data_IF_319815959498
#
_entry.id   IF_319815959498
#
_cell.length_a   1.000
_cell.length_b   1.000
_cell.length_c   1.000
_cell.angle_alpha   90.00
_cell.angle_beta   90.00
_cell.angle_gamma   90.00
#
_symmetry.space_group_name_H-M   'P 1'
#
loop_
_entity.id
_entity.type
_entity.pdbx_description
1 polymer ?
#
# COMPACT_ATOMS: atom_id res chain seq x y z
N UNK A 1 1.08 20.33 8.45
CA UNK A 1 2.52 20.12 8.39
C UNK A 1 2.76 18.93 9.11
N UNK A 2 2.45 18.79 10.77
CA UNK A 2 2.86 17.53 11.73
C UNK A 2 2.13 16.43 10.99
N UNK A 3 0.88 16.00 9.65
CA UNK A 3 0.73 15.13 8.75
C UNK A 3 2.35 14.53 7.93
N UNK A 4 2.02 15.76 7.32
CA UNK A 4 3.97 15.42 6.52
C UNK A 4 4.64 15.13 7.12
N UNK A 5 5.45 15.73 8.24
CA UNK A 5 6.27 15.19 9.02
C UNK A 5 6.40 13.66 9.76
N UNK A 6 5.09 13.42 9.76
CA UNK A 6 5.01 11.90 11.19
C UNK A 6 5.27 11.17 9.49
N UNK A 7 4.29 11.38 8.74
CA UNK A 7 3.84 9.82 7.47
C UNK A 7 4.70 10.48 6.17
N UNK A 8 5.04 11.45 5.84
CA UNK A 8 5.71 11.88 4.45
C UNK A 8 6.70 12.29 3.91
N UNK A 9 7.96 11.55 5.21
CA UNK A 9 9.45 12.00 5.30
C UNK A 9 9.81 10.60 5.79
N UNK A 10 10.62 10.57 5.04
CA UNK A 10 11.81 9.63 5.03
C UNK A 10 13.52 9.66 5.13
N UNK A 11 14.41 9.24 6.43
CA UNK A 11 15.91 9.56 6.18
C UNK A 11 16.16 8.20 5.10
N UNK A 12 17.35 8.58 4.15
CA UNK A 12 17.92 7.33 3.70
C UNK A 12 19.32 8.10 3.71
N UNK A 13 20.09 5.96 4.19
CA UNK A 13 21.90 6.91 3.90
C UNK A 13 21.76 6.75 2.72
N UNK A 14 23.37 7.79 2.92
CA UNK A 14 23.55 7.97 1.16
C UNK A 14 25.31 8.18 0.76
N UNK A 15 25.42 7.48 0.07
CA UNK A 15 27.36 7.57 0.40
C UNK A 15 27.71 9.52 0.66
N UNK A 16 26.78 10.23 0.75
CA UNK A 16 27.20 11.56 1.30
C UNK A 16 26.80 11.79 2.94
N UNK A 17 25.87 10.93 3.15
CA UNK A 17 25.62 11.11 4.61
C UNK A 17 24.03 10.44 4.71
N UNK A 18 23.57 10.99 5.64
CA UNK A 18 22.30 11.47 6.18
C UNK A 18 20.71 12.02 5.04
N UNK A 19 20.34 11.57 4.02
CA UNK A 19 19.55 12.55 3.52
C UNK A 19 17.95 12.87 3.61
N UNK A 20 17.36 13.66 4.10
CA UNK A 20 15.92 13.91 4.66
C UNK A 20 15.06 13.96 3.01
N UNK A 21 13.85 12.83 3.15
CA UNK A 21 13.16 12.95 1.42
C UNK A 21 12.13 12.85 2.42
N UNK A 22 10.89 14.08 1.67
CA UNK A 22 10.04 14.70 1.70
C UNK A 22 9.00 14.34 0.94
N UNK A 23 7.61 13.83 0.80
CA UNK A 23 7.03 14.06 0.02
C UNK A 23 6.65 14.89 -1.07
N UNK A 24 6.35 14.96 -2.31
CA UNK A 24 5.96 15.91 -3.22
C UNK A 24 4.64 16.04 -2.81
N UNK A 25 4.30 17.60 -3.73
CA UNK A 25 2.33 17.99 -3.33
C UNK A 25 1.81 16.48 -4.35
N UNK A 26 2.08 16.13 -5.21
CA UNK A 26 1.41 15.22 -6.05
C UNK A 26 1.48 13.76 -5.15
N UNK A 27 2.47 13.50 -4.40
CA UNK A 27 2.44 12.64 -3.71
C UNK A 27 1.52 12.45 -2.88
N UNK A 28 1.55 13.59 -1.85
CA UNK A 28 0.77 13.58 -0.23
C UNK A 28 -0.20 13.38 -0.90
N UNK A 29 -1.26 13.92 -2.05
CA UNK A 29 -2.48 13.86 -2.23
C UNK A 29 -2.68 12.99 -2.74
N UNK A 30 -2.25 12.34 -3.63
CA UNK A 30 -2.52 10.63 -4.16
C UNK A 30 -2.49 9.79 -3.20
N UNK A 31 -1.59 10.18 -2.30
CA UNK A 31 -1.52 8.51 -0.44
C UNK A 31 -2.96 9.46 0.06
N UNK A 32 -3.32 10.34 0.11
CA UNK A 32 -4.56 10.63 0.76
C UNK A 32 -5.62 10.42 -0.13
N UNK A 33 -6.02 10.21 -0.84
CA UNK A 33 -7.00 10.23 -2.05
C UNK A 33 -6.84 8.44 -1.98
N UNK A 34 -5.77 7.66 -1.77
CA UNK A 34 -5.72 6.04 -1.84
C UNK A 34 -6.29 5.51 -0.84
N UNK A 35 -5.48 6.10 0.50
CA UNK A 35 -5.66 6.06 1.73
C UNK A 35 -7.33 5.93 2.11
N UNK A 36 -8.30 7.26 1.75
CA UNK A 36 -9.88 6.84 1.51
C UNK A 36 -10.43 5.98 1.24
N UNK A 37 -9.81 6.18 -0.46
CA UNK A 37 -10.23 5.02 -1.25
C UNK A 37 -10.23 3.60 -0.31
N UNK A 38 -9.12 2.86 -0.05
CA UNK A 38 -9.00 1.99 -0.17
C UNK A 38 -10.06 1.41 1.41
N UNK A 39 -9.84 2.36 2.64
CA UNK A 39 -10.46 2.00 3.78
C UNK A 39 -12.04 2.01 3.86
N UNK A 40 -12.75 3.19 2.47
CA UNK A 40 -14.23 3.11 2.15
C UNK A 40 -14.10 1.53 1.30
N UNK A 41 -13.48 0.99 0.59
CA UNK A 41 -13.20 -0.31 -0.15
C UNK A 41 -13.07 -1.33 0.79
N UNK A 42 -12.58 -1.60 2.11
CA UNK A 42 -12.58 -2.01 2.97
C UNK A 42 -13.91 -2.40 4.17
N UNK A 43 -14.47 -1.48 3.86
CA UNK A 43 -15.68 -0.90 4.86
C UNK A 43 -16.57 -2.00 4.75
N UNK A 44 -17.22 -2.49 6.17
CA UNK A 44 -18.44 -3.35 6.07
C UNK A 44 -19.47 -2.87 5.21
N UNK A 45 -20.24 -3.64 4.74
CA UNK A 45 -21.61 -3.31 3.68
C UNK A 45 -22.44 -3.12 4.93
N UNK A 46 -22.85 -1.83 5.26
CA UNK A 46 -24.47 -1.19 5.81
C UNK A 46 -24.59 -0.76 5.06
N UNK A 47 -25.92 -0.86 5.48
CA UNK A 47 -26.66 0.24 4.09
C UNK A 47 -27.04 2.11 4.14
N UNK A 48 -26.66 2.45 3.14
CA UNK A 48 -26.88 3.55 2.46
C UNK A 48 -25.84 4.19 3.47
N UNK A 49 -24.52 4.11 2.29
CA UNK A 49 -23.36 5.49 2.24
C UNK A 49 -24.26 6.90 2.08
N UNK A 50 -23.98 7.81 2.58
CA UNK A 50 -23.99 9.05 2.09
C UNK A 50 -22.66 9.23 1.14
N UNK A 51 -23.02 9.89 -0.12
CA UNK A 51 -22.32 10.02 -1.23
C UNK A 51 -20.97 10.65 -0.34
N UNK A 52 -19.81 10.52 -0.81
CA UNK A 52 -18.58 11.42 -0.34
C UNK A 52 -18.43 12.10 -1.25
N UNK A 53 -18.81 13.59 -0.73
CA UNK A 53 -18.35 14.83 -2.13
C UNK A 53 -17.33 14.68 -2.52
N UNK A 54 -17.80 14.76 -3.92
CA UNK A 54 -16.42 14.48 -5.35
C UNK A 54 -15.76 15.57 -5.13
N UNK A 55 -14.99 15.77 -4.75
CA UNK A 55 -13.98 17.12 -4.59
C UNK A 55 -13.57 17.61 -5.86
N UNK A 56 -14.53 18.19 -6.19
CA UNK A 56 -14.32 18.50 -7.97
C UNK A 56 -13.72 18.19 -9.24
N UNK A 57 -13.33 17.13 -9.40
CA UNK A 57 -12.49 15.85 -10.05
C UNK A 57 -13.03 15.01 -11.14
N UNK A 58 -13.49 15.70 -12.25
CA UNK A 58 -14.53 14.58 -13.02
C UNK A 58 -14.64 13.46 -13.39
N UNK A 59 -13.40 12.89 -13.04
CA UNK A 59 -12.52 11.79 -13.43
C UNK A 59 -12.76 10.57 -11.88
N UNK A 60 -13.23 10.88 -10.78
CA UNK A 60 -13.44 10.16 -9.72
C UNK A 60 -14.42 9.83 -9.15
N UNK A 61 -14.74 8.50 -10.07
CA UNK A 61 -16.22 8.35 -9.43
C UNK A 61 -15.76 7.34 -8.20
N UNK A 62 -16.90 7.87 -7.29
CA UNK A 62 -16.97 7.49 -5.90
C UNK A 62 -17.45 5.45 -6.00
N UNK A 63 -16.42 5.28 -5.44
CA UNK A 63 -17.05 2.98 -5.83
C UNK A 63 -17.35 2.89 -3.86
N UNK A 64 -18.46 2.27 -4.34
CA UNK A 64 -19.68 1.94 -3.42
C UNK A 64 -18.87 1.76 -2.03
N UNK A 65 -19.22 2.02 -0.33
CA UNK A 65 -18.76 1.09 0.33
C UNK A 65 -18.48 -0.29 0.46
N UNK A 66 -17.09 -1.25 0.42
CA UNK A 66 -17.06 -2.32 0.66
C UNK A 66 -16.98 -3.34 -0.56
N UNK A 67 -16.99 -2.73 -1.90
CA UNK A 67 -16.71 -3.16 -2.85
C UNK A 67 -15.39 -3.60 -3.32
N UNK A 68 -14.58 -3.72 -2.12
CA UNK A 68 -13.16 -3.95 -2.45
C UNK A 68 -12.16 -3.67 -3.60
N UNK A 69 -12.47 -2.59 -3.88
CA UNK A 69 -11.57 -2.11 -5.32
C UNK A 69 -11.53 -0.82 -4.92
N UNK A 70 -9.94 -0.66 -4.45
CA UNK A 70 -9.40 0.73 -4.14
C UNK A 70 -9.01 2.19 -4.90
N UNK A 71 -8.98 1.45 -6.41
CA UNK A 71 -8.65 2.43 -7.33
C UNK A 71 -7.30 2.11 -7.89
N UNK A 72 -6.94 3.31 -8.63
CA UNK A 72 -5.71 3.22 -9.57
C UNK A 72 -5.50 4.58 -9.34
N UNK A 73 -3.93 4.73 -8.96
CA UNK A 73 -3.03 6.18 -9.05
C UNK A 73 -2.20 6.05 -10.72
N UNK A 74 -2.45 6.79 -11.24
CA UNK A 74 -1.68 7.35 -12.38
C UNK A 74 -0.58 8.50 -12.23
N UNK A 75 0.65 8.18 -12.11
CA UNK A 75 1.43 9.21 -12.41
C UNK A 75 2.52 9.16 -13.83
N UNK A 76 3.35 9.80 -14.20
CA UNK A 76 4.16 10.02 -14.99
C UNK A 76 5.51 9.21 -14.62
N UNK A 77 6.34 8.52 -15.51
CA UNK A 77 7.77 7.91 -15.18
C UNK A 77 8.53 8.87 -14.17
N UNK A 78 9.25 8.40 -13.39
CA UNK A 78 10.20 9.45 -12.81
C UNK A 78 9.31 10.43 -11.76
N UNK A 79 7.71 10.07 -11.38
CA UNK A 79 7.49 10.83 -10.14
C UNK A 79 7.59 10.09 -8.91
N UNK A 80 8.58 9.02 -8.64
CA UNK A 80 8.63 8.54 -7.08
C UNK A 80 7.37 8.18 -6.93
N UNK A 81 6.38 6.91 -7.76
CA UNK A 81 6.13 6.14 -7.49
C UNK A 81 6.45 5.22 -6.18
N UNK A 82 7.75 4.33 -6.43
CA UNK A 82 7.99 3.45 -5.11
C UNK A 82 8.23 4.35 -3.55
N UNK A 83 8.42 5.76 -3.70
CA UNK A 83 8.26 6.25 -2.45
C UNK A 83 7.05 6.58 -2.47
N UNK A 84 6.50 7.10 -3.28
CA UNK A 84 4.77 6.67 -3.60
C UNK A 84 4.25 5.91 -2.68
N UNK A 85 3.96 4.36 -3.20
CA UNK A 85 3.61 3.67 -2.68
C UNK A 85 4.25 2.88 -1.25
N UNK A 86 5.40 3.63 -0.83
CA UNK A 86 5.51 3.61 0.42
C UNK A 86 5.07 4.31 2.00
N UNK A 87 5.03 5.72 1.63
CA UNK A 87 3.92 6.47 2.29
C UNK A 87 2.48 5.89 2.25
N UNK A 88 2.20 5.10 1.01
CA UNK A 88 0.50 5.03 1.07
C UNK A 88 0.68 3.59 2.19
N UNK A 89 1.48 2.53 2.23
CA UNK A 89 1.68 1.78 3.02
C UNK A 89 1.95 1.69 4.42
N UNK A 90 2.93 3.03 5.08
CA UNK A 90 3.07 3.66 6.11
C UNK A 90 1.76 4.30 6.28
N UNK A 91 0.88 4.77 5.51
CA UNK A 91 -0.76 5.23 6.23
C UNK A 91 -0.95 4.41 6.67
N UNK A 92 -1.30 3.26 5.53
CA UNK A 92 -2.59 2.18 5.72
C UNK A 92 -2.49 1.48 7.49
N UNK A 93 -1.21 0.96 7.47
CA UNK A 93 -0.28 0.41 8.54
C UNK A 93 -0.59 0.91 9.43
N UNK A 94 -0.52 2.40 9.65
CA UNK A 94 -1.11 3.13 11.25
C UNK A 94 -2.53 3.57 11.07
N UNK A 95 -3.29 3.41 9.97
CA UNK A 95 -4.77 4.00 10.10
C UNK A 95 -5.75 2.07 11.06
N UNK A 96 -6.51 2.98 12.18
CA UNK A 96 -7.32 2.27 13.02
C UNK A 96 -8.12 1.46 12.65
N UNK A 97 -8.66 2.14 11.33
CA UNK A 97 -10.10 1.03 10.52
C UNK A 97 -8.84 -0.29 9.82
N UNK A 98 -7.92 -0.75 9.54
CA UNK A 98 -7.21 -1.08 9.18
C UNK A 98 -7.02 -2.49 10.09
N UNK A 99 -6.61 -2.27 10.88
CA UNK A 99 -6.49 -3.17 11.88
C UNK A 99 -5.32 -3.94 12.19
N UNK A 100 -4.33 -3.05 11.55
CA UNK A 100 -2.90 -3.60 11.21
C UNK A 100 -2.89 -4.84 9.75
N UNK A 101 -2.95 -4.07 8.87
CA UNK A 101 -3.33 -5.15 7.95
C UNK A 101 -2.52 -5.62 7.25
N UNK A 102 -2.35 -6.92 6.32
CA UNK A 102 -0.90 -7.13 5.68
C UNK A 102 -0.87 -6.43 3.92
N UNK A 103 -0.08 -5.84 3.70
CA UNK A 103 -0.20 -5.22 2.45
C UNK A 103 0.86 -6.38 1.68
N UNK A 104 0.71 -6.57 0.26
CA UNK A 104 0.97 -7.73 -0.38
C UNK A 104 1.02 -6.49 -1.72
N UNK A 105 2.51 -6.56 -2.00
CA UNK A 105 3.41 -6.06 -3.47
C UNK A 105 3.35 -6.82 -4.40
N UNK A 106 2.30 -6.54 -5.32
CA UNK A 106 2.42 -7.30 -6.60
C UNK A 106 3.53 -6.68 -7.58
N UNK A 107 4.30 -7.93 -8.21
CA UNK A 107 5.13 -7.18 -9.27
C UNK A 107 4.89 -8.18 -10.59
N UNK A 108 5.26 -7.37 -11.67
CA UNK A 108 5.14 -8.54 -13.03
C UNK A 108 6.93 -9.07 -13.18
N UNK A 109 7.65 -8.60 -12.67
CA UNK A 109 9.07 -8.47 -13.12
C UNK A 109 10.35 -8.76 -11.80
N UNK A 110 10.62 -9.58 -11.50
CA UNK A 110 11.66 -9.85 -10.38
C UNK A 110 12.71 -8.56 -10.21
N UNK A 111 13.13 -7.65 -11.87
CA UNK A 111 14.03 -6.43 -11.14
C UNK A 111 13.27 -5.67 -10.76
N UNK A 112 12.08 -5.56 -10.98
CA UNK A 112 10.75 -4.35 -10.36
C UNK A 112 10.97 -4.74 -8.85
N UNK A 113 10.42 -5.79 -8.61
CA UNK A 113 10.67 -6.19 -7.29
C UNK A 113 11.52 -5.93 -6.56
N UNK A 114 12.96 -6.51 -6.86
CA UNK A 114 14.04 -5.64 -5.94
C UNK A 114 14.98 -4.29 -5.83
N UNK A 115 13.91 -3.25 -6.61
CA UNK A 115 13.93 -2.10 -6.86
C UNK A 115 12.78 -1.38 -5.81
N UNK A 116 11.86 -2.26 -6.30
CA UNK A 116 10.80 -1.62 -4.39
C UNK A 116 10.92 -2.28 -3.52
N UNK A 117 10.99 -3.09 -3.40
CA UNK A 117 11.75 -3.73 -2.10
C UNK A 117 13.15 -2.93 -1.51
N UNK A 118 14.20 -2.47 -2.24
CA UNK A 118 15.07 -2.16 -1.50
C UNK A 118 14.36 -0.34 -1.08
N UNK A 119 13.49 0.39 -1.82
CA UNK A 119 12.74 1.74 -1.11
C UNK A 119 12.15 1.31 -0.12
N UNK A 120 10.87 0.47 -0.03
CA UNK A 120 10.46 0.04 1.37
C UNK A 120 11.28 -0.23 2.24
N UNK A 121 12.68 -1.20 2.19
CA UNK A 121 13.66 -1.75 3.38
C UNK A 121 14.24 -0.28 3.59
N UNK A 122 13.86 0.71 2.76
CA UNK A 122 15.00 2.27 3.35
C UNK A 122 13.56 2.79 4.39
N UNK A 123 12.67 2.16 3.77
CA UNK A 123 11.18 3.20 4.86
C UNK A 123 10.76 2.61 5.90
N UNK A 124 11.35 1.09 6.22
CA UNK A 124 10.58 0.30 7.82
C UNK A 124 10.76 1.00 8.57
N UNK A 125 11.20 2.09 9.10
CA UNK A 125 10.73 2.91 10.44
C UNK A 125 9.76 3.62 10.11
N UNK A 126 9.31 3.97 8.78
CA UNK A 126 7.54 4.77 8.28
C UNK A 126 6.51 3.75 8.19
N UNK A 127 6.92 2.52 7.54
CA UNK A 127 6.11 1.07 7.73
C UNK A 127 5.82 0.49 8.76
N UNK A 128 7.02 0.25 10.01
CA UNK A 128 7.04 0.13 11.31
C UNK A 128 7.00 -1.79 11.12
N UNK A 129 7.85 -2.12 9.81
CA UNK A 129 7.65 -3.43 9.77
C UNK A 129 8.52 -3.75 8.59
N UNK A 130 9.26 -5.03 8.98
CA UNK A 130 10.58 -5.26 7.60
C UNK A 130 10.03 -6.28 6.80
N UNK A 131 9.79 -5.96 5.37
CA UNK A 131 9.28 -5.92 4.22
C UNK A 131 9.62 -7.66 4.24
N UNK A 132 9.10 -8.64 3.85
CA UNK A 132 9.63 -9.88 2.99
C UNK A 132 9.33 -10.05 1.75
N UNK A 133 10.28 -10.69 0.79
CA UNK A 133 9.81 -11.23 -0.47
C UNK A 133 9.17 -12.70 0.01
N UNK A 134 8.41 -12.95 -0.62
CA UNK A 134 8.05 -14.50 -0.94
C UNK A 134 8.63 -15.73 -1.68
N UNK A 135 9.03 -16.53 -1.37
CA UNK A 135 10.23 -17.12 -2.02
C UNK A 135 9.68 -18.14 -2.86
N UNK A 136 9.04 -18.99 -2.56
CA UNK A 136 7.59 -19.62 -2.89
C UNK A 136 6.33 -19.33 -2.87
N UNK A 137 5.48 -20.29 -3.45
CA UNK A 137 4.27 -20.09 -3.04
C UNK A 137 3.96 -20.41 -1.75
N UNK A 138 4.30 -21.65 -1.42
CA UNK A 138 3.78 -22.10 0.20
C UNK A 138 4.57 -21.13 0.86
N UNK A 139 5.36 -20.72 0.85
CA UNK A 139 6.30 -19.41 2.13
C UNK A 139 4.99 -18.08 1.57
N UNK A 140 4.45 -17.92 0.87
CA UNK A 140 3.46 -16.84 0.54
C UNK A 140 2.04 -17.25 1.07
N UNK A 141 1.66 -18.35 0.68
CA UNK A 141 0.58 -18.22 1.82
C UNK A 141 1.06 -18.93 3.08
N UNK A 142 2.27 -19.23 3.64
CA UNK A 142 2.26 -19.02 4.77
C UNK A 142 2.43 -17.41 5.90
N UNK A 143 3.01 -16.62 4.94
CA UNK A 143 3.19 -15.14 5.12
C UNK A 143 1.50 -14.28 5.30
N UNK A 144 0.52 -15.25 4.31
CA UNK A 144 -1.00 -14.04 4.12
C UNK A 144 -1.78 -15.18 5.74
N UNK A 145 -1.32 -15.97 5.72
CA UNK A 145 -2.06 -16.66 7.17
C UNK A 145 -1.41 -16.62 8.30
N UNK A 146 -0.88 -15.45 8.29
CA UNK A 146 -0.39 -14.66 9.66
C UNK A 146 -1.33 -13.84 10.41
N UNK A 147 -1.18 -13.91 11.84
CA UNK A 147 -2.64 -13.51 12.17
C UNK A 147 -2.82 -12.07 12.19
N UNK A 148 -1.48 -11.17 11.61
CA UNK A 148 -2.49 -10.18 11.91
C UNK A 148 -1.11 -9.25 10.97
N UNK A 149 -0.72 -7.95 9.98
CA UNK A 149 0.23 -7.44 9.46
C UNK A 149 0.80 -8.11 8.60
N UNK A 150 2.02 -7.01 8.08
CA UNK A 150 3.25 -7.88 7.56
C UNK A 150 2.90 -7.02 5.47
N UNK A 151 4.21 -6.32 5.05
CA UNK A 151 4.30 -6.08 4.22
C UNK A 151 5.44 -7.35 3.18
N UNK A 152 4.63 -7.67 2.03
CA UNK A 152 5.07 -9.07 1.50
C UNK A 152 5.04 -8.51 0.30
N UNK A 153 6.25 -8.90 -0.58
CA UNK A 153 6.87 -8.91 -2.01
C UNK A 153 6.45 -10.57 -2.44
N UNK A 154 5.77 -9.68 -3.76
CA UNK A 154 5.65 -11.05 -4.61
C UNK A 154 5.43 -10.92 -6.14
N UNK A 155 5.89 -12.06 -6.94
CA UNK A 155 5.46 -12.01 -8.17
C UNK A 155 3.75 -13.35 -8.66
N UNK A 156 3.24 -12.40 -9.58
CA UNK A 156 2.32 -13.01 -10.22
C UNK A 156 2.42 -14.37 -10.14
N UNK A 157 3.81 -15.16 -10.49
CA UNK A 157 3.78 -16.49 -11.50
C UNK A 157 3.46 -17.55 -9.83
N UNK A 158 3.74 -16.38 -8.79
CA UNK A 158 3.72 -17.30 -7.57
C UNK A 158 1.91 -17.29 -6.87
N UNK A 159 1.07 -16.76 -7.44
CA UNK A 159 0.13 -17.56 -7.68
C UNK A 159 -0.60 -18.62 -7.57
N UNK A 160 -0.02 -18.92 -9.09
CA UNK A 160 -0.48 -19.90 -10.13
C UNK A 160 -1.75 -19.98 -9.90
N UNK A 161 -2.57 -21.28 -10.39
CA UNK A 161 -3.85 -21.32 -10.89
C UNK A 161 -4.21 -21.44 -9.52
N UNK A 162 -5.49 -20.69 -9.12
CA UNK A 162 -6.11 -20.39 -7.94
C UNK A 162 -7.38 -20.66 -7.91
N UNK A 163 -7.61 -22.15 -7.11
CA UNK A 163 -9.42 -22.77 -7.39
C UNK A 163 -9.60 -22.26 -5.55
N UNK A 164 -9.11 -21.36 -4.94
CA UNK A 164 -9.80 -21.28 -4.05
C UNK A 164 -8.54 -20.29 -3.24
N UNK A 165 -9.69 -19.35 -2.58
CA UNK A 165 -9.35 -17.92 -1.72
C UNK A 165 -7.84 -18.63 -0.77
N UNK A 166 -6.73 -17.41 -0.90
CA UNK A 166 -5.21 -18.06 -0.28
C UNK A 166 -5.67 -17.55 1.16
N UNK A 167 -6.85 -16.53 1.52
CA UNK A 167 -6.77 -16.33 2.76
C UNK A 167 -8.19 -16.05 3.41
N UNK A 168 -8.73 -16.28 4.79
CA UNK A 168 -9.83 -15.83 4.48
C UNK A 168 -9.97 -14.17 5.72
N UNK A 169 -8.91 -14.02 6.13
CA UNK A 169 -8.67 -12.35 5.91
C UNK A 169 -9.49 -10.88 5.22
N UNK A 170 -9.67 -10.10 5.81
CA UNK A 170 -10.83 -9.58 5.05
C UNK A 170 -9.81 -7.79 4.96
N UNK A 171 -8.71 -8.13 6.22
CA UNK A 171 -7.56 -6.56 5.63
C UNK A 171 -6.37 -6.81 5.01
N UNK A 172 -6.59 -7.25 4.20
CA UNK A 172 -5.12 -7.75 3.20
C UNK A 172 -5.67 -7.06 1.70
N UNK A 173 -4.63 -6.11 1.74
CA UNK A 173 -4.69 -5.39 0.38
C UNK A 173 -3.47 -5.24 0.06
N UNK A 174 -4.18 -5.32 -1.67
CA UNK A 174 -3.12 -5.94 -2.44
C UNK A 174 -2.98 -4.54 -3.99
#
# INVERSE_FOLDING_TARGET
>A
LLDLMGHFTVFAETGSGLAKIIAGYHQFHAVRHAVASTIRAAAPVQGVAEEPAAYGLPSVKAQPPGDKRAGVIWHTQGSGKSLLMAFYAGRLVKHPAMANPTLVVLTDRNDLDDQLFSTFSMCRDLIRQTPVQAESREHLLALLNRASGGVIFTTLQKFGEIAEPLTRRRNVVV
#
